data_IF_983643502206
#
_entry.id   IF_983643502206
#
_cell.length_a   1.000
_cell.length_b   1.000
_cell.length_c   1.000
_cell.angle_alpha   90.00
_cell.angle_beta   90.00
_cell.angle_gamma   90.00
#
_symmetry.space_group_name_H-M   'P 1'
#
loop_
_entity.id
_entity.type
_entity.pdbx_description
1 polymer ?
#
# COMPACT_ATOMS: atom_id res chain seq x y z
N UNK A 1 6.13 7.97 -7.74
CA UNK A 1 6.65 7.70 -7.03
C UNK A 1 7.33 8.62 -5.91
N UNK A 2 6.83 8.95 -4.59
CA UNK A 2 6.91 9.97 -4.08
C UNK A 2 8.14 9.34 -2.98
N UNK A 3 9.43 10.21 -2.91
CA UNK A 3 10.84 9.61 -2.47
C UNK A 3 11.20 10.50 -2.11
N UNK A 4 12.18 10.75 -0.88
CA UNK A 4 13.42 11.83 -0.86
C UNK A 4 13.93 12.09 -2.45
N UNK A 5 14.67 11.05 -2.96
CA UNK A 5 15.34 10.90 -4.05
C UNK A 5 14.77 12.05 -5.42
N UNK A 6 13.43 11.81 -4.94
CA UNK A 6 12.26 12.85 -6.12
C UNK A 6 11.77 14.11 -6.16
N UNK A 7 12.24 14.50 -4.62
CA UNK A 7 12.01 16.08 -4.38
C UNK A 7 13.13 16.84 -3.97
N UNK A 8 13.37 17.60 -5.12
CA UNK A 8 14.20 18.93 -5.09
C UNK A 8 13.80 20.08 -3.81
N UNK A 9 14.82 20.55 -3.27
CA UNK A 9 14.71 21.20 -2.32
C UNK A 9 14.90 22.67 -3.18
N UNK A 10 14.18 23.90 -3.21
CA UNK A 10 14.96 25.05 -3.64
C UNK A 10 14.93 26.22 -2.77
N UNK A 11 15.53 27.26 -3.51
CA UNK A 11 15.14 28.89 -2.41
C UNK A 11 13.74 29.33 -2.34
N UNK A 12 12.63 28.30 -3.34
CA UNK A 12 11.40 28.92 -3.48
C UNK A 12 10.46 28.05 -2.26
N UNK A 13 11.14 26.54 -2.62
CA UNK A 13 10.65 25.69 -1.75
C UNK A 13 10.72 24.16 -2.01
N UNK A 14 9.62 23.10 -2.08
CA UNK A 14 10.23 21.82 -2.76
C UNK A 14 9.59 21.30 -4.03
N UNK A 15 9.95 21.15 -4.69
CA UNK A 15 9.47 20.49 -6.11
C UNK A 15 9.66 19.03 -6.10
N UNK A 16 8.31 18.78 -6.55
CA UNK A 16 8.29 16.76 -6.66
C UNK A 16 8.85 16.91 -8.40
N UNK A 17 9.72 16.08 -8.59
CA UNK A 17 9.89 15.58 -9.75
C UNK A 17 9.48 13.99 -10.56
N UNK A 18 10.13 14.01 -11.60
CA UNK A 18 9.86 12.21 -12.35
C UNK A 18 8.28 12.11 -12.25
N UNK A 19 7.11 12.88 -12.07
CA UNK A 19 5.52 13.02 -11.67
C UNK A 19 4.92 12.02 -13.14
N UNK A 20 5.71 12.32 -14.12
CA UNK A 20 5.22 11.80 -15.63
C UNK A 20 5.62 10.56 -16.14
N UNK A 21 6.87 10.27 -15.53
CA UNK A 21 6.81 8.58 -15.51
C UNK A 21 5.80 7.78 -14.71
N UNK A 22 4.75 7.76 -13.45
CA UNK A 22 4.07 7.26 -12.60
C UNK A 22 2.69 7.71 -13.97
N UNK A 23 2.48 8.60 -14.42
CA UNK A 23 1.32 8.82 -15.60
C UNK A 23 1.78 8.08 -16.85
N UNK A 24 2.83 7.84 -16.84
CA UNK A 24 3.64 7.20 -18.58
C UNK A 24 3.03 5.83 -18.17
N UNK A 25 2.80 5.09 -17.10
CA UNK A 25 2.83 3.69 -16.83
C UNK A 25 4.08 2.84 -16.25
N UNK A 26 5.18 3.59 -15.90
CA UNK A 26 6.04 3.40 -14.75
C UNK A 26 5.87 2.27 -13.52
N UNK A 27 5.75 1.55 -13.15
CA UNK A 27 5.40 0.74 -12.23
C UNK A 27 6.09 2.07 -10.58
N UNK A 28 5.38 2.19 -9.70
CA UNK A 28 5.66 2.79 -8.51
C UNK A 28 6.45 1.63 -7.84
N UNK A 29 7.34 1.94 -7.17
CA UNK A 29 8.70 1.15 -6.07
C UNK A 29 7.55 1.13 -4.92
N UNK A 30 6.79 1.77 -4.60
CA UNK A 30 5.75 1.21 -3.32
C UNK A 30 4.48 0.99 -3.76
N UNK A 31 4.33 0.25 -4.46
CA UNK A 31 3.30 -1.21 -5.33
C UNK A 31 3.16 -2.06 -4.43
N UNK A 32 4.13 -2.83 -3.97
CA UNK A 32 4.24 -3.78 -3.04
C UNK A 32 3.64 -3.66 -1.96
N UNK A 33 3.94 -2.80 -1.27
CA UNK A 33 3.32 -1.93 0.35
C UNK A 33 2.15 -1.61 -0.05
N UNK A 34 1.66 -0.96 -0.92
CA UNK A 34 0.14 -0.42 -1.14
C UNK A 34 -0.38 -1.70 -1.30
N UNK A 35 -0.34 -2.60 -1.79
CA UNK A 35 -1.13 -4.07 -1.91
C UNK A 35 -1.08 -4.73 -0.98
N UNK A 36 -0.74 -4.63 0.26
CA UNK A 36 -0.80 -5.11 1.55
C UNK A 36 -1.61 -4.70 2.12
N UNK A 37 -2.36 -3.58 1.99
CA UNK A 37 -3.40 -2.45 2.26
C UNK A 37 -4.42 -3.01 1.91
N UNK A 38 -5.81 -3.20 3.19
CA UNK A 38 -6.44 -3.53 2.21
C UNK A 38 -7.80 -2.11 2.29
N UNK A 39 -7.38 -0.86 2.73
CA UNK A 39 -8.06 0.56 2.57
C UNK A 39 -7.78 1.33 1.50
N UNK A 40 -6.91 1.06 0.36
CA UNK A 40 -6.75 1.38 -0.68
C UNK A 40 -7.03 1.06 -1.97
N UNK A 41 -8.51 1.96 -1.75
CA UNK A 41 -9.13 1.91 -3.02
C UNK A 41 -9.74 2.99 -3.87
N UNK A 42 -9.08 4.17 -3.80
CA UNK A 42 -9.16 5.22 -4.79
C UNK A 42 -7.71 6.05 -4.82
N UNK A 43 -7.33 6.75 -5.61
CA UNK A 43 -6.05 7.63 -6.15
C UNK A 43 -6.04 8.32 -4.83
N UNK A 44 -6.99 8.90 -4.43
CA UNK A 44 -6.04 10.12 -2.73
C UNK A 44 -6.07 8.95 -2.05
N UNK A 45 -6.54 7.45 -1.39
CA UNK A 45 -5.96 6.69 -1.03
C UNK A 45 -4.77 6.15 -1.27
N UNK A 46 -4.44 5.80 -2.47
CA UNK A 46 -2.34 5.77 -2.78
C UNK A 46 -1.81 6.69 -2.57
N UNK A 47 -2.52 8.22 -2.65
CA UNK A 47 -1.85 9.70 -2.42
C UNK A 47 -1.30 9.22 -0.89
N UNK A 48 -2.29 9.42 -0.13
CA UNK A 48 -2.45 9.45 1.29
C UNK A 48 -1.11 8.30 1.87
N UNK A 49 -1.24 6.97 1.82
CA UNK A 49 -0.56 6.01 1.42
C UNK A 49 0.94 5.91 1.25
N UNK A 50 1.24 6.75 0.27
CA UNK A 50 2.95 6.75 0.07
C UNK A 50 2.94 8.09 0.29
N UNK A 51 2.85 9.02 0.74
CA UNK A 51 3.02 10.19 1.32
C UNK A 51 3.20 10.04 3.10
N UNK A 52 2.72 9.30 3.61
CA UNK A 52 3.12 8.44 4.76
C UNK A 52 4.03 7.55 4.91
N UNK A 53 4.38 6.90 3.58
CA UNK A 53 5.61 6.06 3.74
C UNK A 53 6.80 7.07 3.63
N UNK A 54 6.39 8.21 2.43
CA UNK A 54 7.30 9.08 2.07
C UNK A 54 8.05 10.32 3.57
N UNK A 55 6.45 10.21 4.33
CA UNK A 55 6.91 11.07 5.57
C UNK A 55 8.18 9.84 6.79
N UNK A 56 7.73 8.92 6.91
CA UNK A 56 8.63 7.68 7.45
C UNK A 56 9.51 7.68 6.82
N UNK A 57 10.14 7.53 5.61
CA UNK A 57 11.08 8.09 5.20
C UNK A 57 12.08 9.51 5.35
N UNK A 58 11.25 10.51 5.16
CA UNK A 58 11.79 11.47 6.00
C UNK A 58 12.44 11.17 7.28
N UNK A 59 11.80 10.77 8.49
CA UNK A 59 11.53 10.74 9.96
C UNK A 59 13.03 9.99 10.58
N UNK A 60 12.97 9.00 9.62
CA UNK A 60 13.73 7.34 9.37
C UNK A 60 15.25 6.97 9.07
N UNK A 61 14.95 7.77 7.65
CA UNK A 61 15.94 7.56 6.72
C UNK A 61 15.89 6.17 5.91
N UNK A 62 14.57 5.32 6.56
CA UNK A 62 14.05 3.81 5.23
C UNK A 62 13.33 4.54 4.56
N UNK A 63 13.94 3.57 3.27
CA UNK A 63 13.66 3.99 2.15
C UNK A 63 11.91 3.18 1.92
N UNK A 64 11.60 2.44 3.19
CA UNK A 64 10.31 1.23 3.14
C UNK A 64 9.84 1.42 4.05
N UNK A 65 8.25 0.84 4.18
CA UNK A 65 7.52 1.20 5.71
C UNK A 65 7.67 -0.22 5.85
N UNK A 66 8.26 -1.42 6.70
CA UNK A 66 8.18 -2.53 7.30
C UNK A 66 6.84 -2.92 7.25
N UNK A 67 5.91 -3.19 6.59
CA UNK A 67 4.07 -3.91 6.15
C UNK A 67 4.30 -5.26 7.08
N UNK A 68 5.19 -5.78 7.61
CA UNK A 68 5.18 -7.15 8.32
C UNK A 68 5.06 -6.85 9.93
N UNK A 69 5.67 -5.69 10.04
CA UNK A 69 6.08 -5.53 11.49
C UNK A 69 5.76 -4.06 11.90
N UNK A 70 4.81 -3.55 11.45
CA UNK A 70 3.94 -1.93 11.68
C UNK A 70 4.03 -1.16 12.77
N UNK A 71 3.41 -2.06 13.91
CA UNK A 71 3.67 -1.52 15.02
C UNK A 71 5.04 -1.09 15.61
N UNK A 72 6.03 -1.98 15.13
CA UNK A 72 7.23 -1.45 15.97
C UNK A 72 7.78 -0.38 14.87
N UNK A 73 7.35 -0.40 13.73
CA UNK A 73 8.19 0.97 13.30
C UNK A 73 7.45 2.25 13.33
N UNK A 74 5.79 2.01 13.66
CA UNK A 74 5.35 3.13 14.47
C UNK A 74 6.06 3.89 15.22
N UNK A 75 6.56 2.54 16.38
CA UNK A 75 7.11 2.58 17.59
C UNK A 75 8.68 3.91 17.79
N UNK A 76 9.54 3.40 16.30
CA UNK A 76 10.65 4.36 16.28
C UNK A 76 10.45 5.30 15.68
N UNK A 77 9.07 6.11 15.56
CA UNK A 77 8.81 7.50 15.02
C UNK A 77 8.53 8.40 16.41
N UNK A 78 8.88 9.37 16.37
CA UNK A 78 8.94 10.64 16.99
C UNK A 78 7.29 10.44 17.52
N UNK A 79 6.68 10.43 18.98
CA UNK A 79 5.08 10.65 19.26
C UNK A 79 4.31 11.40 18.51
N UNK A 80 4.83 12.46 17.97
CA UNK A 80 4.07 13.54 17.23
C UNK A 80 3.71 12.98 16.13
N UNK A 81 4.20 12.27 15.24
CA UNK A 81 3.70 11.63 14.27
C UNK A 81 3.21 10.05 13.89
N UNK A 82 2.93 9.42 15.37
CA UNK A 82 2.20 8.44 15.43
C UNK A 82 1.21 7.92 15.09
N UNK A 83 0.21 9.15 16.01
CA UNK A 83 -1.17 9.04 15.37
C UNK A 83 -1.39 9.27 13.73
N UNK A 84 -0.83 9.72 13.19
CA UNK A 84 -1.02 10.02 11.87
C UNK A 84 -0.48 8.25 10.87
N UNK A 85 0.73 7.74 11.46
CA UNK A 85 1.05 6.61 10.98
C UNK A 85 0.40 5.58 11.17
N UNK A 86 -0.38 5.37 12.38
CA UNK A 86 -1.22 4.82 13.21
C UNK A 86 -2.33 4.37 12.34
N UNK A 87 -3.26 5.36 11.81
CA UNK A 87 -4.23 5.76 11.13
C UNK A 87 -4.17 5.04 9.36
N UNK A 88 -3.20 4.55 9.28
CA UNK A 88 -2.73 4.46 7.84
C UNK A 88 -2.03 2.88 7.46
N UNK A 89 -1.05 2.36 8.47
CA UNK A 89 -0.64 1.43 8.75
C UNK A 89 -0.66 0.23 9.31
N UNK A 90 -1.44 0.23 10.05
CA UNK A 90 -1.84 -0.64 11.30
C UNK A 90 -2.64 -1.65 10.63
N UNK A 91 -3.12 -2.79 10.62
CA UNK A 91 -4.00 -3.63 10.25
C UNK A 91 -5.02 -4.20 10.42
N UNK A 92 -5.55 -2.86 11.47
CA UNK A 92 -6.89 -2.98 11.32
C UNK A 92 -7.79 -1.86 10.66
N UNK A 93 -7.29 -0.74 10.14
CA UNK A 93 -7.37 0.34 9.57
C UNK A 93 -8.12 -0.37 8.08
N UNK A 94 -9.08 0.28 7.96
CA UNK A 94 -10.21 -0.37 6.70
C UNK A 94 -10.24 1.48 5.91
N UNK A 95 -10.27 2.39 6.22
CA UNK A 95 -10.33 3.38 5.83
C UNK A 95 -9.28 4.36 6.03
N UNK A 96 -8.46 4.97 5.17
CA UNK A 96 -7.72 6.15 4.93
C UNK A 96 -8.02 7.41 5.35
N UNK A 97 -7.71 8.12 5.73
CA UNK A 97 -7.84 9.83 6.03
C UNK A 97 -7.63 10.42 4.61
N UNK A 98 -8.27 11.83 4.77
CA UNK A 98 -8.75 12.41 3.88
C UNK A 98 -7.42 13.22 3.61
N UNK A 99 -7.01 13.53 2.58
CA UNK A 99 -5.67 14.52 2.31
C UNK A 99 -6.14 16.10 3.10
N UNK A 100 -7.20 16.54 2.95
CA UNK A 100 -7.73 17.87 4.26
C UNK A 100 -7.77 16.78 5.28
N UNK A 101 -8.10 16.03 5.70
CA UNK A 101 -7.73 15.61 7.31
C UNK A 101 -6.47 15.49 7.47
N UNK A 102 -5.54 14.68 6.94
CA UNK A 102 -4.45 15.49 6.91
C UNK A 102 -3.48 16.72 7.37
N UNK A 103 -4.11 17.57 6.02
CA UNK A 103 -3.45 18.98 5.85
C UNK A 103 -3.97 19.74 7.37
N UNK A 104 -5.04 19.57 7.84
CA UNK A 104 -5.62 20.32 8.98
C UNK A 104 -5.32 19.90 10.18
N UNK A 105 -4.11 18.38 10.24
CA UNK A 105 -4.06 17.92 11.67
C UNK A 105 -2.84 18.45 12.45
N UNK A 106 -3.37 18.53 13.71
CA UNK A 106 -2.11 19.01 14.35
C UNK A 106 -0.15 19.08 13.97
N UNK A 107 -0.26 18.12 13.08
CA UNK A 107 0.79 17.85 12.97
C UNK A 107 1.38 19.25 11.49
N UNK A 108 0.51 19.88 10.89
CA UNK A 108 0.89 20.99 10.14
C UNK A 108 0.58 22.22 10.76
N UNK A 109 0.12 22.32 11.78
CA UNK A 109 -0.51 23.42 12.08
C UNK A 109 0.15 24.76 12.14
N UNK A 110 1.56 24.76 12.37
CA UNK A 110 2.67 25.90 12.58
C UNK A 110 3.12 25.73 11.36
N UNK A 111 2.61 24.63 10.37
CA UNK A 111 3.51 25.25 9.07
C UNK A 111 2.47 26.59 8.54
N UNK A 112 2.83 27.27 7.96
CA UNK A 112 2.42 28.57 7.75
C UNK A 112 2.32 28.03 5.64
N UNK A 113 0.81 27.11 5.94
CA UNK A 113 0.09 26.87 5.01
C UNK A 113 -0.27 28.46 4.70
N UNK A 114 0.76 28.94 3.83
CA UNK A 114 0.17 30.27 3.00
C UNK A 114 -0.66 29.82 2.07
N UNK A 115 -2.28 29.95 2.70
CA UNK A 115 -2.91 29.67 1.55
C UNK A 115 -2.83 29.33 0.32
N UNK A 116 -2.05 28.21 -0.21
CA UNK A 116 -1.75 28.46 -1.82
C UNK A 116 -2.81 28.67 -2.43
N UNK A 117 -3.30 29.32 -2.86
CA UNK A 117 -4.92 30.66 -2.97
C UNK A 117 -4.66 29.86 -4.35
N UNK A 118 -5.94 28.74 -3.90
CA UNK A 118 -5.75 27.36 -4.51
C UNK A 118 -5.88 28.22 -6.45
N UNK A 119 -4.45 27.41 -6.45
CA UNK A 119 -3.70 28.01 -7.97
C UNK A 119 -5.11 26.99 -8.37
N UNK A 120 -5.72 27.94 -9.82
CA UNK A 120 -6.62 27.48 -10.34
C UNK A 120 -5.94 26.71 -11.39
N UNK A 121 -5.44 25.56 -12.13
CA UNK A 121 -4.51 25.42 -13.12
C UNK A 121 -5.33 25.15 -13.97
N UNK A 122 -5.65 26.37 -14.82
CA UNK A 122 -6.34 26.33 -15.99
C UNK A 122 -5.85 25.36 -16.45
N UNK A 123 -6.45 24.30 -17.50
CA UNK A 123 -6.34 23.32 -17.68
C UNK A 123 -7.02 23.03 -19.17
N UNK A 124 -6.51 23.16 -20.03
CA UNK A 124 -7.75 22.97 -21.55
C UNK A 124 -8.23 21.71 -20.93
N UNK A 125 -9.29 21.62 -22.07
CA UNK A 125 -10.49 20.45 -21.67
C UNK A 125 -9.56 18.62 -22.15
N UNK A 126 -8.86 19.25 -23.51
CA UNK A 126 -8.63 18.07 -23.80
C UNK A 126 -7.29 17.28 -22.85
N UNK A 127 -6.27 18.29 -22.47
CA UNK A 127 -5.65 18.42 -21.84
C UNK A 127 -6.18 17.34 -19.79
N UNK A 128 -6.87 17.69 -19.77
CA UNK A 128 -7.41 16.93 -18.25
C UNK A 128 -8.37 15.72 -18.89
N UNK A 129 -9.01 15.73 -20.17
CA UNK A 129 -9.82 14.41 -20.24
C UNK A 129 -8.25 12.97 -20.49
N UNK A 130 -7.64 13.17 -21.20
CA UNK A 130 -6.09 12.49 -21.35
C UNK A 130 -5.78 12.45 -19.86
N UNK A 131 -5.58 13.54 -18.61
CA UNK A 131 -5.53 13.18 -17.28
C UNK A 131 -5.92 12.01 -16.63
N UNK A 132 -7.56 12.21 -16.93
CA UNK A 132 -8.56 11.63 -15.96
C UNK A 132 -8.49 10.45 -16.76
N UNK A 133 -8.31 10.24 -17.86
CA UNK A 133 -7.49 8.83 -18.87
C UNK A 133 -6.63 8.06 -17.87
N UNK A 134 -5.65 8.58 -17.50
CA UNK A 134 -4.31 8.30 -17.39
C UNK A 134 -4.52 7.93 -15.50
N UNK A 135 -5.84 8.68 -14.72
CA UNK A 135 -5.84 7.95 -13.42
C UNK A 135 -6.57 7.09 -12.89
N UNK A 136 -7.63 7.07 -14.16
CA UNK A 136 -8.65 5.98 -14.46
C UNK A 136 -7.54 5.01 -14.12
N UNK A 137 -6.72 4.16 -15.53
CA UNK A 137 -5.88 3.51 -15.83
C UNK A 137 -5.19 3.42 -14.84
N UNK A 138 -4.61 3.97 -13.76
CA UNK A 138 -3.21 3.69 -13.11
C UNK A 138 -4.43 3.25 -12.04
N UNK A 139 -5.96 3.82 -11.57
CA UNK A 139 -6.61 2.82 -10.52
C UNK A 139 -7.46 1.43 -10.74
N UNK A 140 -7.49 1.17 -12.23
CA UNK A 140 -7.72 0.37 -12.53
C UNK A 140 -6.78 -0.98 -12.78
N UNK A 141 -5.65 -0.72 -13.01
CA UNK A 141 -4.31 -1.36 -13.07
C UNK A 141 -4.14 -2.16 -11.86
N UNK A 142 -4.00 -1.10 -10.70
CA UNK A 142 -3.76 -1.21 -9.51
C UNK A 142 -5.20 -2.38 -8.89
N UNK A 143 -6.22 -2.12 -9.30
CA UNK A 143 -7.46 -2.99 -9.30
C UNK A 143 -7.04 -4.45 -9.65
N UNK A 144 -6.19 -4.34 -10.97
CA UNK A 144 -5.97 -5.69 -11.19
C UNK A 144 -4.69 -6.51 -10.83
N UNK A 145 -3.94 -5.75 -10.35
CA UNK A 145 -2.78 -6.17 -9.54
C UNK A 145 -2.65 -6.87 -8.36
N UNK A 146 -4.25 -6.35 -7.39
CA UNK A 146 -4.74 -6.50 -6.40
C UNK A 146 -5.41 -7.60 -6.01
N UNK A 147 -6.14 -7.93 -7.32
CA UNK A 147 -6.52 -9.52 -7.42
C UNK A 147 -5.47 -10.57 -7.59
N UNK A 148 -4.94 -10.31 -8.59
CA UNK A 148 -3.44 -11.36 -8.36
C UNK A 148 -2.83 -11.28 -7.10
N UNK A 149 -2.09 -10.41 -6.69
CA UNK A 149 -1.36 -10.44 -5.16
C UNK A 149 -2.19 -11.20 -4.45
N UNK A 150 -4.27 -10.96 -4.41
CA UNK A 150 -4.54 -11.75 -3.40
C UNK A 150 -4.88 -13.28 -3.72
N UNK A 151 -4.71 -13.51 -5.21
CA UNK A 151 -4.70 -14.81 -5.52
C UNK A 151 -3.37 -15.73 -5.21
N UNK A 152 -2.23 -15.10 -5.33
CA UNK A 152 -1.13 -15.93 -5.43
C UNK A 152 -0.76 -16.14 -3.85
N UNK A 153 -1.61 -15.20 -2.53
CA UNK A 153 -1.21 -15.26 -1.34
C UNK A 153 -2.16 -16.28 -0.96
N UNK A 154 -3.52 -16.17 -1.54
CA UNK A 154 -4.73 -17.67 -1.01
C UNK A 154 -3.84 -18.73 -1.46
N UNK A 155 -2.83 -19.01 -2.79
CA UNK A 155 -2.64 -20.36 -3.47
C UNK A 155 -1.25 -20.59 -2.05
N UNK A 156 -0.50 -19.57 -1.83
CA UNK A 156 0.53 -19.86 -1.02
C UNK A 156 0.32 -20.25 0.57
N UNK A 157 -0.68 -20.14 0.84
CA UNK A 157 -1.54 -20.37 2.22
C UNK A 157 -2.24 -21.86 1.99
N UNK A 158 -2.57 -22.16 0.88
CA UNK A 158 -3.22 -23.20 0.36
C UNK A 158 -2.27 -24.52 0.12
N UNK A 159 -1.13 -23.86 -0.34
CA UNK A 159 0.34 -24.75 -0.45
C UNK A 159 1.01 -25.19 0.44
N UNK A 160 1.10 -23.83 1.49
CA UNK A 160 1.11 -24.16 3.09
C UNK A 160 0.22 -24.83 4.04
N UNK A 161 -0.96 -25.15 3.57
CA UNK A 161 -1.40 -26.46 4.37
C UNK A 161 -1.55 -27.71 4.07
N UNK A 162 -1.05 -27.61 2.58
CA UNK A 162 -1.04 -28.71 1.99
C UNK A 162 0.46 -29.52 2.23
N UNK A 163 1.10 -29.13 2.64
CA UNK A 163 2.34 -29.07 3.15
C UNK A 163 2.89 -29.50 4.71
N UNK A 164 1.89 -28.65 5.34
CA UNK A 164 1.64 -28.73 7.02
C UNK A 164 1.92 -30.23 7.15
N UNK A 165 2.84 -30.71 8.09
CA UNK A 165 3.05 -32.46 8.81
C UNK A 165 1.81 -32.34 9.51
N UNK A 166 0.54 -31.70 9.89
CA UNK A 166 -0.82 -32.26 10.26
C UNK A 166 -0.97 -32.86 8.87
N UNK A 167 -1.57 -32.42 7.74
CA UNK A 167 -2.22 -32.96 6.41
C UNK A 167 -1.59 -33.66 6.26
N UNK A 168 0.06 -33.48 6.26
CA UNK A 168 0.83 -34.65 5.59
C UNK A 168 0.31 -36.87 6.28
N UNK A 169 0.26 -36.57 7.84
CA UNK A 169 0.11 -37.36 8.93
C UNK A 169 -1.43 -37.55 8.10
N UNK A 170 -2.61 -36.79 8.28
CA UNK A 170 -3.75 -37.05 8.14
C UNK A 170 -4.02 -37.52 6.83
N UNK A 171 -3.02 -37.51 5.71
CA UNK A 171 -3.16 -38.11 4.53
C UNK A 171 -2.68 -39.73 4.71
N UNK A 172 -1.78 -40.13 5.41
CA UNK A 172 -1.23 -41.56 5.30
C UNK A 172 -2.29 -42.28 6.96
N UNK A 173 -2.90 -41.68 7.65
CA UNK A 173 -3.94 -42.16 8.20
C UNK A 173 -5.19 -42.96 7.23
N UNK A 174 -5.45 -41.95 6.32
CA UNK A 174 -6.61 -41.94 5.32
C UNK A 174 -5.94 -43.37 4.75
N UNK A 175 -4.89 -43.11 3.65
CA UNK A 175 -4.30 -44.14 3.04
C UNK A 175 -4.06 -45.55 3.92
N UNK A 176 -4.02 -45.42 5.33
CA UNK A 176 -4.27 -46.72 6.44
C UNK A 176 -4.97 -47.10 6.47
N UNK A 177 -6.10 -46.22 6.59
CA UNK A 177 -7.49 -46.94 6.80
C UNK A 177 -8.05 -47.50 5.51
N UNK A 178 -7.95 -47.02 4.60
CA UNK A 178 -8.47 -47.45 3.49
C UNK A 178 -7.86 -48.71 3.12
N UNK A 179 -6.63 -48.89 3.12
CA UNK A 179 -5.73 -50.67 2.94
C UNK A 179 -6.52 -50.89 3.77
N UNK A 180 -6.90 -50.64 4.92
CA UNK A 180 -7.51 -51.97 6.12
C UNK A 180 -8.91 -52.41 5.65
N UNK A 181 -9.50 -51.73 5.08
CA UNK A 181 -10.99 -51.66 4.39
C UNK A 181 -10.97 -52.28 3.59
N UNK A 182 -10.02 -51.91 2.70
CA UNK A 182 -9.70 -53.11 1.21
C UNK A 182 -9.29 -54.25 1.86
N UNK A 183 -8.58 -54.55 2.89
CA UNK A 183 -8.65 -55.90 3.34
C UNK A 183 -9.79 -56.88 4.00
N UNK A 184 -10.45 -56.11 4.58
CA UNK A 184 -11.46 -56.79 5.14
C UNK A 184 -12.77 -56.78 4.05
N UNK A 185 -12.76 -56.32 2.55
CA UNK A 185 -13.66 -56.66 1.66
C UNK A 185 -13.34 -57.70 0.87
N UNK A 186 -11.87 -58.37 0.78
CA UNK A 186 -11.85 -59.55 -0.07
C UNK A 186 -11.45 -59.48 -0.78
N UNK A 187 -9.91 -58.75 -1.08
CA UNK A 187 -8.98 -59.47 -2.00
C UNK A 187 -8.19 -60.45 -1.48
#
# INVERSE_FOLDING_TARGET
DIHAGNVVITEYGCELIDFDQVLTGQPSFRRSSMLCSQAINTLEDMFVFTFCEFLFELITGFFTFPMHSPSEAVAIVPAVFQPLLNSVFLPEVRCLPRLQDIINSSLFVDVPVTKMKQREIRMPSDVKEVLDGLCSNILERYKRDRCQFNNIKKQRKFEQLLNSETEKLRRKEIIKVGIMSAKLIGF
#
